data_IF_529786347355
#
_entry.id   IF_529786347355
#
_cell.length_a   1.000
_cell.length_b   1.000
_cell.length_c   1.000
_cell.angle_alpha   90.00
_cell.angle_beta   90.00
_cell.angle_gamma   90.00
#
_symmetry.space_group_name_H-M   'P 1'
#
loop_
_entity.id
_entity.type
_entity.pdbx_description
1 polymer ?
#
# COMPACT_ATOMS: atom_id res chain seq x y z
N UNK A 1 -1.01 -19.10 -7.87
CA UNK A 1 -1.95 -18.55 -7.36
C UNK A 1 -1.84 -16.85 -8.28
N UNK A 2 -3.20 -16.50 -8.52
CA UNK A 2 -4.04 -15.52 -9.26
C UNK A 2 -3.76 -14.53 -8.38
N UNK A 3 -2.52 -13.53 -7.57
CA UNK A 3 -3.15 -12.21 -7.04
C UNK A 3 -2.24 -11.17 -7.95
N UNK A 4 -2.86 -10.44 -8.09
CA UNK A 4 -2.60 -8.94 -8.97
C UNK A 4 -0.82 -8.57 -8.44
N UNK A 5 -0.96 -8.00 -7.52
CA UNK A 5 -0.20 -7.80 -6.31
C UNK A 5 0.86 -8.55 -6.41
N UNK A 6 0.81 -10.13 -5.91
CA UNK A 6 2.02 -11.02 -6.03
C UNK A 6 2.73 -10.94 -7.41
N UNK A 7 1.57 -10.83 -8.93
CA UNK A 7 2.54 -10.33 -9.73
C UNK A 7 3.28 -9.04 -10.11
N UNK A 8 2.50 -8.19 -9.54
CA UNK A 8 3.35 -6.84 -9.66
C UNK A 8 4.61 -6.78 -8.76
N UNK A 9 4.53 -7.70 -7.75
CA UNK A 9 5.77 -7.87 -6.88
C UNK A 9 7.06 -9.07 -7.66
N UNK A 10 6.74 -9.79 -8.31
CA UNK A 10 7.59 -10.48 -9.34
C UNK A 10 7.73 -10.13 -10.69
N UNK A 11 7.53 -8.86 -10.74
CA UNK A 11 7.70 -8.89 -12.47
C UNK A 11 7.27 -9.21 -13.33
N UNK A 12 5.92 -9.99 -13.23
CA UNK A 12 5.47 -10.25 -13.95
C UNK A 12 4.23 -9.28 -14.79
N UNK A 13 3.56 -8.26 -14.06
CA UNK A 13 3.03 -7.29 -14.89
C UNK A 13 3.82 -5.97 -14.40
N UNK A 14 4.20 -5.05 -15.02
CA UNK A 14 4.51 -3.56 -14.85
C UNK A 14 3.98 -2.71 -13.69
N UNK A 15 4.69 -1.92 -13.21
CA UNK A 15 4.01 -1.21 -12.14
C UNK A 15 5.00 0.05 -12.24
N UNK A 16 4.74 0.99 -11.90
CA UNK A 16 5.54 2.18 -11.49
C UNK A 16 6.24 2.11 -10.06
N UNK A 17 7.60 1.53 -10.02
CA UNK A 17 7.64 1.69 -8.63
C UNK A 17 8.26 2.97 -8.39
N UNK A 18 7.92 2.84 -6.98
CA UNK A 18 8.35 4.11 -5.81
C UNK A 18 9.31 3.71 -5.09
N UNK A 19 9.52 2.27 -4.46
CA UNK A 19 10.46 1.80 -3.24
C UNK A 19 10.10 0.11 -3.50
N UNK A 20 11.30 -0.51 -3.20
CA UNK A 20 11.61 -1.80 -3.09
C UNK A 20 12.65 -1.95 -1.94
N UNK A 21 12.00 -3.08 -1.02
CA UNK A 21 13.26 -3.57 0.09
C UNK A 21 12.65 -5.17 -0.19
N UNK A 22 13.50 -5.61 0.83
CA UNK A 22 13.26 -7.29 0.65
C UNK A 22 11.44 -7.65 1.27
N UNK A 23 11.25 -6.42 2.44
CA UNK A 23 9.66 -6.84 2.31
C UNK A 23 8.52 -6.46 1.98
N UNK A 24 8.83 -5.31 1.44
CA UNK A 24 7.98 -4.51 0.46
C UNK A 24 7.98 -4.06 -0.76
N UNK A 25 7.19 -3.67 -1.33
CA UNK A 25 7.01 -2.91 -2.66
C UNK A 25 6.16 -1.80 -3.27
N UNK A 26 6.67 -0.68 -3.01
CA UNK A 26 5.45 0.43 -3.57
C UNK A 26 5.55 0.86 -4.67
N UNK A 27 4.25 1.00 -5.02
CA UNK A 27 4.01 1.09 -6.76
C UNK A 27 3.02 2.70 -6.63
N UNK A 28 2.86 3.33 -8.02
CA UNK A 28 1.54 4.31 -8.27
C UNK A 28 0.81 3.84 -8.56
N UNK A 29 -0.72 4.16 -8.34
CA UNK A 29 -1.49 3.48 -8.41
C UNK A 29 -2.05 3.99 -10.17
N UNK A 30 -2.55 2.98 -10.82
CA UNK A 30 -2.63 3.70 -12.53
C UNK A 30 -4.32 4.40 -11.82
N UNK A 31 -4.89 4.56 -11.51
CA UNK A 31 -6.26 5.27 -10.91
C UNK A 31 -6.35 6.07 -9.79
N UNK A 32 -5.54 6.80 -9.73
CA UNK A 32 -5.51 7.66 -8.77
C UNK A 32 -6.80 8.40 -7.99
N UNK A 33 -6.73 8.61 -6.55
CA UNK A 33 -8.19 9.37 -6.30
C UNK A 33 -7.36 10.55 -5.18
N UNK A 34 -6.38 10.68 -5.68
CA UNK A 34 -5.33 11.89 -5.00
C UNK A 34 -4.51 12.39 -5.87
N UNK A 35 -3.99 13.60 -6.02
CA UNK A 35 -2.69 13.81 -6.50
C UNK A 35 -1.32 13.08 -6.59
N UNK A 36 -1.16 12.72 -5.28
CA UNK A 36 -0.30 11.11 -5.61
C UNK A 36 -1.08 10.16 -4.42
N UNK A 37 -1.64 9.08 -5.61
CA UNK A 37 -1.89 7.98 -4.56
C UNK A 37 -0.54 6.83 -4.82
N UNK A 38 0.17 6.08 -3.63
CA UNK A 38 0.91 5.05 -3.75
C UNK A 38 0.20 3.71 -2.83
N UNK A 39 0.68 2.58 -3.40
CA UNK A 39 0.25 1.54 -2.52
C UNK A 39 1.32 0.98 -2.48
N UNK A 40 1.68 0.57 -0.80
CA UNK A 40 2.24 -0.16 -0.58
C UNK A 40 1.90 -1.45 0.19
N UNK A 41 2.52 -2.72 -0.01
CA UNK A 41 2.16 -4.29 -0.22
C UNK A 41 3.26 -4.61 0.35
N UNK A 42 3.29 -5.84 1.47
CA UNK A 42 4.11 -6.68 1.51
C UNK A 42 4.18 -7.57 0.48
N UNK A 43 5.80 -8.06 0.59
CA UNK A 43 6.32 -9.33 -0.60
C UNK A 43 5.63 -10.61 -0.75
N UNK A 44 5.53 -10.73 0.95
CA UNK A 44 4.56 -12.03 0.91
C UNK A 44 3.63 -11.53 0.65
N UNK A 45 2.30 -12.62 0.62
CA UNK A 45 1.02 -12.56 0.04
C UNK A 45 0.32 -12.77 1.76
N UNK A 46 -0.54 -11.60 2.44
CA UNK A 46 -1.01 -11.44 3.40
C UNK A 46 -2.57 -11.04 2.22
N UNK A 47 -3.97 -11.67 2.83
CA UNK A 47 -4.93 -11.47 2.37
C UNK A 47 -5.29 -9.85 2.52
N UNK A 48 -5.10 -9.88 3.83
CA UNK A 48 -5.94 -8.83 4.45
C UNK A 48 -5.27 -8.65 6.07
N UNK A 49 -5.73 -7.21 6.67
CA UNK A 49 -5.27 -7.04 8.04
C UNK A 49 -6.15 -8.54 9.16
N UNK A 50 -6.77 -8.74 8.82
CA UNK A 50 -8.10 -9.71 9.70
C UNK A 50 -6.62 -10.86 9.66
N UNK A 51 -5.61 -10.97 8.40
CA UNK A 51 -4.98 -12.23 8.02
C UNK A 51 -3.87 -11.99 9.11
N UNK A 52 -3.41 -11.14 9.73
CA UNK A 52 -1.94 -10.51 10.40
C UNK A 52 -2.43 -11.28 11.71
N UNK A 53 -0.96 -11.96 12.31
CA UNK A 53 -1.14 -12.74 13.54
C UNK A 53 0.20 -12.31 14.37
N UNK A 54 0.69 -12.54 15.20
CA UNK A 54 2.19 -12.43 15.62
C UNK A 54 3.21 -13.12 14.93
N UNK A 55 2.96 -14.05 13.98
CA UNK A 55 3.71 -14.78 13.39
C UNK A 55 3.95 -13.79 12.17
N UNK A 56 3.24 -12.86 11.66
CA UNK A 56 3.49 -12.24 10.41
C UNK A 56 3.27 -10.59 10.82
N UNK A 57 3.07 -10.48 12.00
CA UNK A 57 2.86 -8.79 12.04
C UNK A 57 3.73 -7.70 11.94
N UNK A 58 5.08 -8.99 12.37
CA UNK A 58 6.53 -8.02 11.18
C UNK A 58 6.72 -7.39 10.18
N UNK A 59 6.05 -7.70 9.57
CA UNK A 59 6.29 -6.89 8.08
C UNK A 59 4.93 -5.81 8.28
N UNK A 60 4.35 -6.00 8.76
CA UNK A 60 3.13 -4.65 8.94
C UNK A 60 3.89 -3.25 9.71
N UNK A 61 5.21 -3.93 10.85
CA UNK A 61 5.82 -2.91 11.67
C UNK A 61 6.74 -1.99 10.65
N UNK A 62 7.61 -3.09 9.72
CA UNK A 62 8.27 -2.94 8.61
C UNK A 62 7.86 -1.74 7.74
N UNK A 63 6.19 -2.16 7.15
CA UNK A 63 5.80 -1.54 6.10
C UNK A 63 5.91 0.19 6.75
N UNK A 64 5.38 0.21 7.87
CA UNK A 64 5.02 1.73 8.37
C UNK A 64 6.64 2.31 8.79
N UNK A 65 7.54 1.51 9.01
CA UNK A 65 9.21 2.33 8.94
C UNK A 65 9.40 2.81 7.60
N UNK A 66 8.67 2.03 6.21
CA UNK A 66 8.82 2.20 5.23
C UNK A 66 8.22 3.61 5.02
N UNK A 67 6.99 3.49 4.96
CA UNK A 67 5.77 4.50 5.05
C UNK A 67 6.39 6.24 4.88
N UNK A 68 7.42 6.56 5.75
CA UNK A 68 7.89 7.45 5.66
C UNK A 68 8.96 7.78 5.22
N UNK A 69 9.96 6.88 4.37
CA UNK A 69 10.67 7.13 3.66
C UNK A 69 10.17 7.40 2.17
N UNK A 70 9.14 6.57 1.84
CA UNK A 70 8.43 6.42 0.74
C UNK A 70 7.44 7.78 0.74
N UNK A 71 7.02 8.68 1.52
CA UNK A 71 6.26 9.79 1.22
C UNK A 71 6.86 10.83 1.09
N UNK A 72 8.38 10.59 2.18
CA UNK A 72 9.41 11.47 1.65
C UNK A 72 9.88 11.61 0.20
N UNK A 73 10.23 10.45 -0.33
CA UNK A 73 10.73 10.37 -1.94
C UNK A 73 9.44 11.10 -2.68
N UNK A 74 8.40 10.97 -2.80
CA UNK A 74 6.67 11.28 -3.33
C UNK A 74 6.70 12.68 -2.66
N UNK A 75 7.27 13.50 -1.94
CA UNK A 75 7.69 15.00 -1.39
C UNK A 75 6.22 15.31 -0.82
N UNK A 76 5.61 14.13 -0.22
CA UNK A 76 4.69 14.71 0.79
C UNK A 76 5.01 15.09 2.48
N UNK A 77 5.15 16.19 2.03
CA UNK A 77 5.81 17.02 3.63
C UNK A 77 4.81 17.37 4.19
N UNK A 78 3.64 17.95 4.03
CA UNK A 78 2.54 18.46 4.57
C UNK A 78 1.81 17.36 5.30
N UNK A 79 2.11 16.14 4.92
CA UNK A 79 1.07 15.06 5.63
C UNK A 79 0.49 14.22 4.37
N UNK A 80 -0.13 13.23 4.98
CA UNK A 80 -0.46 12.41 4.02
C UNK A 80 -1.48 11.47 4.81
N UNK A 81 -2.24 11.13 3.99
CA UNK A 81 -3.54 9.51 4.35
C UNK A 81 -2.96 8.31 4.03
N UNK A 82 -3.19 7.41 5.23
CA UNK A 82 -3.26 5.94 4.86
C UNK A 82 -4.27 5.20 4.95
N UNK A 83 -4.60 4.35 4.47
CA UNK A 83 -6.23 4.10 4.20
C UNK A 83 -5.69 2.13 3.74
N UNK A 84 -6.42 1.26 4.33
CA UNK A 84 -6.44 -0.10 3.97
C UNK A 84 -7.24 -0.67 4.55
N UNK A 85 -8.11 -1.16 3.09
CA UNK A 85 -9.23 -1.68 3.02
C UNK A 85 -9.83 -3.21 3.35
N UNK A 86 -10.01 -4.01 4.25
CA UNK A 86 -10.87 -5.47 4.57
C UNK A 86 -12.41 -5.95 4.12
N UNK A 87 -11.70 -6.71 3.42
CA UNK A 87 -13.33 -7.49 3.09
C UNK A 87 -14.29 -6.09 2.43
N UNK A 88 -15.72 -7.17 1.87
CA UNK A 88 -16.35 -6.28 1.16
C UNK A 88 -17.03 -5.19 1.68
N UNK A 89 -17.17 -5.21 2.75
CA UNK A 89 -17.93 -3.45 3.61
C UNK A 89 -16.58 -2.45 3.34
N UNK A 90 -15.61 -2.79 3.37
CA UNK A 90 -13.91 -2.42 3.74
C UNK A 90 -13.87 -1.82 1.64
N UNK A 91 -14.81 -2.52 0.94
CA UNK A 91 -14.19 -2.22 -0.22
C UNK A 91 -13.00 -2.50 -0.77
N UNK A 92 -12.38 -3.89 0.10
CA UNK A 92 -11.10 -4.27 -0.71
C UNK A 92 -11.51 -5.03 -2.07
N UNK A 93 -10.71 -4.89 -2.83
CA UNK A 93 -10.88 -5.03 -4.34
C UNK A 93 -10.11 -5.98 -4.65
N UNK A 94 -8.59 -5.91 -3.92
CA UNK A 94 -7.41 -7.27 -4.32
C UNK A 94 -7.20 -7.51 -2.78
N UNK A 95 -7.35 -9.03 -2.99
CA UNK A 95 -7.06 -9.68 -1.64
C UNK A 95 -5.50 -9.85 -1.52
N UNK A 96 -5.00 -8.83 -1.22
CA UNK A 96 -3.41 -8.67 -0.66
C UNK A 96 -3.50 -7.86 0.21
N UNK A 97 -2.88 -7.80 1.25
CA UNK A 97 -3.04 -6.61 2.13
C UNK A 97 -2.14 -5.61 1.28
N UNK A 98 -2.64 -4.28 1.66
CA UNK A 98 -2.21 -3.30 0.91
C UNK A 98 -2.68 -1.89 1.47
N UNK A 99 -1.62 -1.06 1.97
CA UNK A 99 -1.82 0.69 2.20
C UNK A 99 -1.57 1.50 0.87
N UNK A 100 -3.04 2.24 0.96
CA UNK A 100 -3.20 3.40 -0.15
C UNK A 100 -2.20 4.49 0.77
N UNK A 101 -1.15 5.26 -0.01
CA UNK A 101 -0.65 6.67 0.76
C UNK A 101 -1.46 7.32 -0.64
N UNK A 102 -2.21 8.26 0.01
CA UNK A 102 -2.86 9.73 -0.22
C UNK A 102 -2.66 10.98 -0.12
N UNK A 103 -2.05 11.80 -1.22
CA UNK A 103 -1.53 13.04 -0.65
C UNK A 103 -1.67 14.08 -1.88
N UNK A 104 -1.02 15.33 -1.44
CA UNK A 104 -0.52 15.64 -3.18
C UNK A 104 -1.05 17.26 -2.62
N UNK A 105 -2.48 16.98 -1.71
CA UNK A 105 -3.28 18.70 -1.20
C UNK A 105 -3.64 18.01 -0.19
N UNK A 106 -4.63 18.89 0.52
CA UNK A 106 -5.28 19.05 1.85
C UNK A 106 -6.57 17.52 1.08
N UNK A 107 -6.61 16.94 2.10
CA UNK A 107 -7.40 15.86 1.46
C UNK A 107 -9.14 16.54 2.39
N UNK A 108 -9.98 15.85 2.18
CA UNK A 108 -11.16 15.88 2.83
C UNK A 108 -11.12 15.22 3.78
N UNK A 109 -11.88 16.18 5.21
CA UNK A 109 -12.03 15.22 6.64
C UNK A 109 -12.71 14.02 6.88
N UNK A 110 -13.47 13.91 5.62
CA UNK A 110 -14.15 12.65 6.07
C UNK A 110 -14.01 11.42 5.46
N UNK A 111 -14.08 10.56 6.91
CA UNK A 111 -13.33 9.10 6.27
C UNK A 111 -13.95 8.24 5.30
N UNK A 112 -15.16 8.33 4.91
CA UNK A 112 -15.91 7.82 4.38
C UNK A 112 -17.08 8.59 2.91
#
# INVERSE_FOLDING_TARGET
MNCLFCAIVNGDIPSKKVYEDEKCYAFLDIAPQAPVHCLVVPKEHIASANDISEENSAVVAHIFTAIPKIAKALGLVNGYRIVSNIGDDGCQSVKHLHFHILGGEKLSDKMA
#
